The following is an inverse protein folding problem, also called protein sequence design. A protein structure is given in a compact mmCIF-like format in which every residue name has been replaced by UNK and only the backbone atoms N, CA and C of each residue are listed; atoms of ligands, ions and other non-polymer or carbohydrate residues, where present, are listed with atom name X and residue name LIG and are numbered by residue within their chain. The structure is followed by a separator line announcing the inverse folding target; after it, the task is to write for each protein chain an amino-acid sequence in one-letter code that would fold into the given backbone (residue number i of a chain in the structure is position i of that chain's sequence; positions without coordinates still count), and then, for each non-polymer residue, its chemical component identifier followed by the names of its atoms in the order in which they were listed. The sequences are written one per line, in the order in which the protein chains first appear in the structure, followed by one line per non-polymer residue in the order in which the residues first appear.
data_IF_079747650065
#
_entry.id   IF_079747650065
#
_cell.length_a   1.000
_cell.length_b   1.000
_cell.length_c   1.000
_cell.angle_alpha   90.00
_cell.angle_beta   90.00
_cell.angle_gamma   90.00
#
_symmetry.space_group_name_H-M   'P 1'
#
loop_
_entity.id
_entity.type
_entity.pdbx_description
1 polymer ?
#
# COMPACT_ATOMS: atom_id res chain seq x y z
N UNK A 1 4.01 5.95 -9.73
CA UNK A 1 3.91 4.50 -10.67
C UNK A 1 3.91 5.22 -12.55
N UNK A 2 4.19 6.22 -12.98
CA UNK A 2 4.15 5.96 -14.47
C UNK A 2 5.50 5.35 -15.07
N UNK A 3 6.46 5.75 -13.92
CA UNK A 3 7.83 4.92 -15.09
C UNK A 3 7.75 3.57 -14.68
N UNK A 4 7.09 2.74 -13.42
CA UNK A 4 6.86 1.55 -13.75
C UNK A 4 6.40 0.80 -14.55
N UNK A 5 5.01 1.31 -15.03
CA UNK A 5 4.14 1.17 -15.21
C UNK A 5 4.59 0.97 -17.03
N UNK A 6 5.49 1.44 -17.16
CA UNK A 6 5.72 1.77 -18.92
C UNK A 6 6.83 0.88 -18.79
N UNK A 7 7.71 0.43 -18.10
CA UNK A 7 8.39 -0.58 -17.53
C UNK A 7 7.78 -1.81 -18.11
N UNK A 8 6.92 -2.24 -17.40
CA UNK A 8 6.02 -2.92 -16.88
C UNK A 8 5.26 -3.48 -18.47
N UNK A 9 5.04 -2.48 -19.14
CA UNK A 9 4.25 -2.62 -20.49
C UNK A 9 5.15 -2.81 -21.45
N UNK A 10 6.74 -2.45 -21.70
CA UNK A 10 8.10 -2.54 -21.86
C UNK A 10 8.24 -4.62 -22.39
N UNK A 11 7.99 -4.95 -20.98
CA UNK A 11 8.30 -6.23 -20.65
C UNK A 11 7.14 -7.08 -20.61
N UNK A 12 5.77 -6.90 -20.90
CA UNK A 12 4.81 -7.33 -21.67
C UNK A 12 3.50 -7.66 -20.04
N UNK A 13 3.86 -7.07 -19.36
CA UNK A 13 3.58 -7.33 -18.08
C UNK A 13 2.35 -6.11 -17.54
N UNK A 14 1.15 -7.33 -17.37
CA UNK A 14 0.20 -6.77 -16.99
C UNK A 14 -0.05 -6.21 -15.64
N UNK A 15 -0.65 -5.06 -15.03
CA UNK A 15 -0.51 -4.15 -13.98
C UNK A 15 -2.23 -4.05 -14.54
N UNK A 16 -2.62 -5.17 -13.46
CA UNK A 16 -4.09 -5.06 -12.58
C UNK A 16 -4.37 -4.53 -11.24
N UNK A 17 -5.47 -4.45 -10.97
CA UNK A 17 -6.06 -3.24 -9.40
C UNK A 17 -5.71 -4.26 -8.48
N UNK A 18 -5.61 -4.86 -8.32
CA UNK A 18 -5.33 -6.35 -7.19
C UNK A 18 -3.42 -6.68 -7.25
N UNK A 19 -2.74 -6.25 -8.30
CA UNK A 19 -1.17 -6.46 -8.28
C UNK A 19 -0.36 -5.97 -7.03
N UNK A 20 -1.28 -4.84 -6.34
CA UNK A 20 -0.49 -4.37 -5.18
C UNK A 20 -1.81 -4.53 -3.96
N UNK A 21 -1.22 -4.97 -3.33
CA UNK A 21 -2.21 -4.93 -1.57
C UNK A 21 -1.38 -4.15 -0.40
N UNK A 22 -1.84 -3.02 0.64
CA UNK A 22 -2.03 -3.12 1.79
C UNK A 22 -2.00 -3.81 3.17
N UNK A 23 -1.31 -3.15 3.88
CA UNK A 23 -1.89 -3.62 5.05
C UNK A 23 -1.94 -5.33 5.35
N UNK A 24 -2.65 -6.00 6.37
CA UNK A 24 -2.78 -6.87 6.99
C UNK A 24 -2.74 -8.00 5.99
N UNK A 25 -3.59 -7.38 4.91
CA UNK A 25 -4.21 -8.05 3.54
C UNK A 25 -2.63 -8.70 2.84
N UNK A 26 -1.82 -7.67 2.46
CA UNK A 26 -0.79 -8.21 1.54
C UNK A 26 0.12 -9.20 2.84
N UNK A 27 0.41 -9.24 3.89
CA UNK A 27 0.61 -9.76 4.93
C UNK A 27 -0.19 -11.45 4.42
N UNK A 28 -1.42 -11.54 4.92
CA UNK A 28 -2.28 -13.05 4.66
C UNK A 28 -2.00 -13.04 3.64
N UNK A 29 -1.93 -12.82 2.35
CA UNK A 29 -1.25 -12.97 1.10
C UNK A 29 -0.05 -13.63 0.68
N UNK A 30 0.74 -13.11 1.31
CA UNK A 30 2.16 -13.78 1.24
C UNK A 30 2.59 -14.49 2.05
N UNK A 31 1.72 -14.91 3.04
CA UNK A 31 1.61 -16.81 3.58
C UNK A 31 1.15 -17.48 3.33
N UNK A 32 0.08 -16.95 2.73
CA UNK A 32 -0.52 -17.91 1.75
C UNK A 32 0.18 -18.59 0.65
N UNK A 33 0.37 -17.72 -0.65
CA UNK A 33 1.40 -18.23 -1.23
C UNK A 33 2.69 -17.34 -1.78
N UNK A 34 3.38 -17.91 -0.89
CA UNK A 34 4.66 -17.10 -1.06
C UNK A 34 5.86 -16.91 -2.22
N UNK A 35 5.53 -17.82 -2.86
CA UNK A 35 6.25 -18.52 -4.44
C UNK A 35 5.20 -17.47 -5.42
N UNK A 36 4.34 -17.07 -5.34
CA UNK A 36 3.63 -16.27 -6.16
C UNK A 36 3.60 -14.73 -6.35
N UNK A 37 3.89 -14.35 -4.67
CA UNK A 37 3.92 -12.73 -4.21
C UNK A 37 5.20 -12.28 -3.65
N UNK A 38 5.42 -11.04 -3.97
CA UNK A 38 6.48 -10.60 -3.27
C UNK A 38 6.15 -9.39 -2.14
N UNK A 39 6.61 -10.01 -0.98
CA UNK A 39 6.11 -8.54 0.65
C UNK A 39 7.30 -7.94 1.23
N UNK A 40 6.98 -6.58 0.54
CA UNK A 40 8.10 -5.57 0.76
C UNK A 40 7.63 -5.17 2.34
N UNK A 41 8.39 -5.45 3.20
CA UNK A 41 8.56 -4.91 4.74
C UNK A 41 9.21 -3.46 4.73
N UNK A 42 8.25 -2.59 5.31
CA UNK A 42 9.45 -0.68 5.64
C UNK A 42 9.49 -0.13 4.20
N UNK A 43 9.22 -0.21 3.16
CA UNK A 43 9.47 0.24 1.73
C UNK A 43 10.09 2.11 1.61
N UNK A 44 9.63 2.39 2.89
CA UNK A 44 10.48 3.39 3.05
C UNK A 44 11.77 3.94 3.51
N UNK A 45 11.82 3.03 4.29
CA UNK A 45 13.39 2.61 4.57
C UNK A 45 14.99 2.60 3.41
N UNK A 46 14.03 2.38 2.47
CA UNK A 46 15.04 2.11 0.98
C UNK A 46 14.88 3.14 0.32
N UNK A 47 14.01 4.48 0.90
CA UNK A 47 14.12 5.78 0.23
C UNK A 47 15.63 6.43 0.81
N UNK A 48 16.53 6.75 0.07
CA UNK A 48 17.70 7.30 0.37
C UNK A 48 18.91 6.52 0.23
N UNK A 49 18.37 5.40 0.29
CA UNK A 49 19.66 4.01 1.01
C UNK A 49 21.05 3.97 -0.32
N UNK A 50 22.10 4.48 0.29
CA UNK A 50 23.25 3.94 -0.73
C UNK A 50 23.36 2.43 -0.45
N UNK A 51 23.93 2.67 -2.35
CA UNK A 51 24.36 0.98 -3.04
C UNK A 51 23.00 0.52 -3.56
N UNK A 52 21.68 0.65 -3.97
CA UNK A 52 20.85 0.38 -4.49
C UNK A 52 20.87 1.25 -6.08
N UNK A 53 20.62 0.24 -6.86
CA UNK A 53 20.61 1.03 -8.38
C UNK A 53 19.46 2.03 -8.33
N UNK A 54 19.68 2.79 -9.46
CA UNK A 54 18.31 4.09 -9.58
C UNK A 54 17.26 2.95 -9.77
N UNK A 55 17.40 1.97 -10.68
CA UNK A 55 15.70 1.34 -10.65
C UNK A 55 14.99 1.18 -9.73
N UNK A 56 15.85 0.70 -8.40
CA UNK A 56 15.33 0.12 -7.38
C UNK A 56 14.97 0.73 -6.34
N UNK A 57 15.58 2.19 -6.67
CA UNK A 57 15.26 3.43 -5.88
C UNK A 57 14.07 3.83 -6.23
N UNK A 58 13.90 4.10 -8.08
CA UNK A 58 12.65 4.45 -8.35
C UNK A 58 11.33 3.39 -7.83
N UNK A 59 11.46 2.41 -7.92
CA UNK A 59 10.69 1.32 -7.64
C UNK A 59 10.27 1.72 -5.95
N UNK A 60 10.48 1.69 -4.93
CA UNK A 60 10.35 1.63 -3.76
C UNK A 60 9.82 3.47 -3.77
N UNK A 61 9.92 4.31 -4.55
CA UNK A 61 9.08 6.26 -4.72
C UNK A 61 8.04 5.59 -5.19
N UNK A 62 8.03 4.60 -6.15
CA UNK A 62 6.58 4.46 -6.50
C UNK A 62 5.68 3.62 -5.49
N UNK A 63 6.32 2.54 -5.27
CA UNK A 63 5.45 2.24 -4.10
C UNK A 63 4.95 2.64 -2.58
N UNK A 64 5.58 4.00 -2.23
CA UNK A 64 5.93 4.35 -0.91
C UNK A 64 4.70 5.64 -1.33
N UNK A 65 4.58 5.66 -2.89
CA UNK A 65 3.76 6.67 -3.29
C UNK A 65 2.34 6.35 -3.28
N UNK A 66 2.36 4.80 -3.97
CA UNK A 66 0.90 4.28 -4.04
C UNK A 66 0.70 3.96 -2.11
N UNK A 67 1.14 3.48 -1.54
CA UNK A 67 0.49 3.44 -0.15
C UNK A 67 0.41 4.57 0.69
N UNK A 68 1.17 6.07 0.19
CA UNK A 68 0.51 7.38 0.59
C UNK A 68 -0.70 7.44 0.35
N UNK A 69 -1.13 7.34 -1.47
CA UNK A 69 -2.51 7.57 -1.88
C UNK A 69 -3.63 6.74 -1.38
N UNK A 70 -2.93 5.37 -1.03
CA UNK A 70 -3.92 4.38 -0.06
C UNK A 70 -4.40 5.06 1.42
N UNK A 71 -3.17 5.39 1.73
CA UNK A 71 -3.45 5.99 3.20
C UNK A 71 -4.91 7.17 2.85
N UNK A 72 -3.85 8.03 2.37
CA UNK A 72 -5.00 9.73 2.31
C UNK A 72 -6.75 9.20 1.50
N UNK A 73 -6.98 7.88 0.61
CA UNK A 73 -8.01 7.46 0.10
C UNK A 73 -9.12 6.61 1.65
N UNK A 74 -8.08 6.05 2.12
CA UNK A 74 -9.03 5.53 3.56
C UNK A 74 -9.33 7.15 4.76
N UNK A 75 -8.35 7.55 4.92
CA UNK A 75 -8.67 9.10 5.57
C UNK A 75 -9.77 9.95 5.30
N UNK A 76 -9.99 9.75 3.88
CA UNK A 76 -11.14 10.80 3.48
C UNK A 76 -12.29 10.18 3.42
N UNK A 77 -12.33 8.62 3.16
CA UNK A 77 -13.89 8.04 3.85
C UNK A 77 -14.56 8.67 4.87
N UNK A 78 -15.67 8.58 4.78
CA UNK A 78 -16.26 9.23 6.09
C UNK A 78 -16.41 8.29 7.12
N UNK A 79 -16.18 8.57 8.06
CA UNK A 79 -15.88 8.04 8.87
C UNK A 79 -17.65 7.41 9.15
N UNK A 80 -17.96 6.56 9.52
CA UNK A 80 -19.46 6.11 9.71
C UNK A 80 -19.39 6.24 10.49
N UNK A 81 -21.02 7.62 11.21
CA UNK A 81 -21.08 8.94 12.31
C UNK A 81 -21.12 7.36 13.17
N UNK A 82 -20.81 7.19 14.30
CA UNK A 82 -20.89 6.49 15.00
C UNK A 82 -21.75 6.97 16.33
N UNK A 83 -23.21 6.04 15.84
CA UNK A 83 -24.27 6.57 16.77
C UNK A 83 -23.70 6.40 18.06
N UNK A 84 -23.62 7.63 17.97
CA UNK A 84 -23.27 8.38 19.78
C UNK A 84 -24.97 7.96 20.30
N UNK A 85 -24.76 6.83 21.37
CA UNK A 85 -26.22 6.19 22.15
C UNK A 85 -26.66 7.34 22.85
N UNK A 86 -27.73 7.98 22.14
CA UNK A 86 -28.69 9.46 22.43
C UNK A 86 -29.07 8.85 23.92
N UNK A 87 -28.22 9.62 25.09
CA UNK A 87 -29.07 9.34 26.56
C UNK A 87 -29.17 7.78 27.80
N UNK A 88 -27.76 7.80 27.94
CA UNK A 88 -28.26 6.98 29.46
C UNK A 88 -26.72 7.33 29.86
N UNK A 89 -26.59 8.65 30.68
CA UNK A 89 -25.60 8.50 31.54
C UNK A 89 -25.97 8.14 32.99
N UNK A 90 -25.92 7.55 33.99
CA UNK A 90 -26.85 7.54 35.23
C UNK A 90 -25.98 8.62 35.93
N UNK A 91 -26.59 9.51 36.66
CA UNK A 91 -26.26 10.56 37.39
C UNK A 91 -26.54 9.37 39.16
N UNK A 92 -25.75 9.08 39.35
CA UNK A 92 -24.90 9.15 40.78
C UNK A 92 -24.58 8.88 41.30
#
# INVERSE_FOLDING_TARGET
MRRAIAANRDEDIEVLRNSVQFGLASLQQYVEDPQEVYFVKSPKSFLGASGLKPQHVALFEDLVCAMMLHIKLQAEKPAARADRPDGDWPAD
#
